data_IF_641853421536
#
_entry.id   IF_641853421536
#
_cell.length_a   1.000
_cell.length_b   1.000
_cell.length_c   1.000
_cell.angle_alpha   90.00
_cell.angle_beta   90.00
_cell.angle_gamma   90.00
#
_symmetry.space_group_name_H-M   'P 1'
#
loop_
_entity.id
_entity.type
_entity.pdbx_description
1 polymer ?
#
# COMPACT_ATOMS: atom_id res chain seq x y z
N UNK A 1 21.53 17.89 -7.87
CA UNK A 1 22.63 17.68 -9.37
C UNK A 1 22.55 16.80 -9.84
N UNK A 2 22.07 15.35 -9.45
CA UNK A 2 21.70 14.12 -10.66
C UNK A 2 20.35 14.34 -11.20
N UNK A 3 19.20 14.57 -10.65
CA UNK A 3 18.12 15.23 -10.86
C UNK A 3 17.86 16.12 -11.76
N UNK A 4 18.75 17.31 -11.72
CA UNK A 4 19.02 18.50 -12.55
C UNK A 4 19.94 18.56 -13.77
N UNK A 5 20.67 17.26 -13.67
CA UNK A 5 21.50 16.74 -15.18
C UNK A 5 20.87 16.30 -16.01
N UNK A 6 19.79 15.05 -15.20
CA UNK A 6 18.62 14.49 -16.14
C UNK A 6 18.01 15.76 -16.45
N UNK A 7 17.00 16.64 -15.94
CA UNK A 7 16.28 17.35 -16.49
C UNK A 7 17.22 18.41 -17.88
N UNK A 8 18.51 18.86 -17.60
CA UNK A 8 19.38 19.25 -18.49
C UNK A 8 19.07 18.30 -19.75
N UNK A 9 19.11 17.01 -19.45
CA UNK A 9 19.55 16.25 -20.76
C UNK A 9 18.37 15.76 -21.56
N UNK A 10 17.15 15.69 -20.72
CA UNK A 10 16.06 15.43 -21.72
C UNK A 10 14.91 16.55 -20.88
N UNK A 11 15.04 17.46 -21.35
CA UNK A 11 13.90 18.61 -21.59
C UNK A 11 12.72 18.44 -21.62
N UNK A 12 11.69 18.69 -20.99
CA UNK A 12 10.01 17.84 -21.22
C UNK A 12 9.47 16.53 -20.58
N UNK A 13 11.15 16.06 -20.67
CA UNK A 13 10.50 14.42 -20.02
C UNK A 13 10.97 14.29 -18.33
N UNK A 14 12.17 14.81 -18.26
CA UNK A 14 12.22 14.92 -17.23
C UNK A 14 12.24 16.43 -16.19
N UNK A 15 11.48 16.38 -14.98
CA UNK A 15 11.50 17.47 -14.38
C UNK A 15 11.94 17.54 -13.22
N UNK A 16 12.85 18.17 -12.75
CA UNK A 16 13.72 18.61 -11.30
C UNK A 16 12.59 19.19 -10.67
N UNK A 17 11.90 18.85 -9.46
CA UNK A 17 11.86 19.43 -8.30
C UNK A 17 12.39 20.04 -7.00
N UNK A 18 12.83 20.89 -6.77
CA UNK A 18 13.36 20.93 -5.74
C UNK A 18 12.35 21.79 -4.35
N UNK A 19 12.54 21.09 -3.74
CA UNK A 19 11.34 21.35 -2.25
C UNK A 19 12.16 21.43 -0.49
N UNK A 20 11.47 21.98 0.33
CA UNK A 20 12.08 21.57 1.50
C UNK A 20 12.11 20.59 1.83
N UNK A 21 12.54 19.30 3.20
CA UNK A 21 12.30 18.18 3.02
C UNK A 21 10.49 18.26 4.25
N UNK A 22 9.99 17.13 3.55
CA UNK A 22 8.53 17.00 4.21
C UNK A 22 8.47 15.72 4.23
N UNK A 23 9.54 15.05 4.07
CA UNK A 23 9.11 13.42 3.79
C UNK A 23 9.37 12.68 2.26
N UNK A 24 8.38 11.56 2.44
CA UNK A 24 8.17 10.83 1.39
C UNK A 24 7.00 11.13 0.86
N UNK A 25 5.72 11.56 1.59
CA UNK A 25 4.28 11.73 1.31
C UNK A 25 4.67 13.28 0.67
N UNK A 26 5.28 13.89 1.20
CA UNK A 26 5.28 15.44 0.97
C UNK A 26 5.75 15.35 -0.46
N UNK A 27 6.83 14.19 -1.09
CA UNK A 27 7.51 14.40 -2.41
C UNK A 27 6.08 13.82 -3.32
N UNK A 28 5.77 12.92 -2.99
CA UNK A 28 4.42 11.96 -3.29
C UNK A 28 3.28 12.89 -3.76
N UNK A 29 2.96 13.87 -2.89
CA UNK A 29 2.12 14.82 -2.76
C UNK A 29 2.54 16.22 -4.12
N UNK A 30 3.83 16.61 -3.96
CA UNK A 30 4.25 17.57 -5.72
C UNK A 30 4.12 16.85 -6.32
N UNK A 31 5.05 15.34 -7.01
CA UNK A 31 4.56 14.99 -7.84
C UNK A 31 2.92 14.18 -8.58
N UNK A 32 2.06 14.04 -7.77
CA UNK A 32 0.69 14.15 -8.14
C UNK A 32 0.15 15.54 -8.33
N UNK A 33 0.55 16.87 -7.92
CA UNK A 33 -0.07 18.08 -8.24
C UNK A 33 0.47 18.56 -9.27
N UNK A 34 1.80 18.19 -9.76
CA UNK A 34 2.60 18.86 -10.70
C UNK A 34 2.61 17.79 -11.86
N UNK A 35 1.85 16.67 -11.85
CA UNK A 35 1.83 15.58 -13.17
C UNK A 35 0.58 15.70 -13.94
N UNK A 36 1.21 15.71 -15.07
CA UNK A 36 0.48 15.73 -16.46
C UNK A 36 0.02 14.87 -17.57
N UNK A 37 0.54 13.85 -17.08
CA UNK A 37 0.39 12.09 -17.78
C UNK A 37 -0.77 11.55 -17.29
N UNK A 38 -1.29 11.13 -18.82
CA UNK A 38 -2.72 10.22 -17.94
C UNK A 38 -2.69 9.18 -17.00
N UNK A 39 -1.59 8.80 -16.81
CA UNK A 39 -0.94 7.59 -15.03
C UNK A 39 -0.40 7.96 -14.62
N UNK A 40 -0.74 7.87 -13.45
CA UNK A 40 0.61 8.42 -12.02
C UNK A 40 1.16 7.08 -11.35
N UNK A 41 2.37 6.88 -11.17
CA UNK A 41 3.34 5.99 -11.14
C UNK A 41 4.32 6.32 -9.58
N UNK A 42 4.44 5.81 -8.85
CA UNK A 42 5.42 6.42 -7.44
C UNK A 42 6.75 4.95 -8.19
N UNK A 43 7.61 5.15 -8.52
CA UNK A 43 9.37 5.17 -7.44
C UNK A 43 10.17 5.26 -6.83
N UNK A 44 10.42 4.85 -5.73
CA UNK A 44 11.23 4.87 -4.94
C UNK A 44 12.71 5.45 -5.37
N UNK A 45 13.74 5.86 -4.86
CA UNK A 45 14.68 6.36 -5.23
C UNK A 45 15.91 5.19 -5.21
N UNK A 46 15.47 4.32 -4.57
CA UNK A 46 16.58 3.20 -3.70
C UNK A 46 15.66 1.82 -4.69
N UNK A 47 14.79 2.13 -5.50
CA UNK A 47 14.28 0.85 -6.61
C UNK A 47 14.20 1.39 -7.96
N UNK A 48 14.20 0.39 -8.78
CA UNK A 48 13.96 0.24 -10.24
C UNK A 48 12.98 -0.08 -10.83
N UNK A 49 12.82 0.17 -11.93
CA UNK A 49 11.37 -0.69 -13.35
C UNK A 49 12.41 -1.73 -14.02
N UNK A 50 12.12 -2.71 -13.97
CA UNK A 50 12.22 -3.82 -15.31
C UNK A 50 12.39 -3.32 -16.56
N UNK A 51 13.45 -3.30 -17.39
CA UNK A 51 13.15 -2.62 -18.55
C UNK A 51 12.35 -2.70 -19.70
N UNK A 52 12.39 -4.00 -19.58
CA UNK A 52 11.34 -5.10 -20.70
C UNK A 52 10.05 -4.99 -20.30
N UNK A 53 9.96 -5.12 -18.94
CA UNK A 53 8.45 -4.74 -18.30
C UNK A 53 8.28 -3.45 -18.32
N UNK A 54 8.76 -2.51 -18.49
CA UNK A 54 8.53 -1.28 -18.62
C UNK A 54 8.46 -0.61 -20.39
N UNK A 55 8.94 -1.37 -21.23
CA UNK A 55 8.56 -0.67 -22.09
C UNK A 55 7.21 -1.18 -22.56
N UNK A 56 6.93 -2.69 -21.87
CA UNK A 56 5.48 -3.58 -22.20
C UNK A 56 4.61 -2.46 -21.79
N UNK A 57 4.66 -2.18 -20.90
CA UNK A 57 3.50 -1.35 -20.12
C UNK A 57 3.07 0.36 -20.73
N UNK A 58 4.46 0.96 -21.05
CA UNK A 58 4.49 2.10 -22.45
C UNK A 58 4.17 1.50 -23.44
N UNK A 59 4.23 0.61 -24.01
CA UNK A 59 3.10 0.45 -25.28
C UNK A 59 1.77 0.33 -25.07
N UNK A 60 1.31 -0.20 -23.45
CA UNK A 60 -0.17 -0.66 -23.10
C UNK A 60 -0.93 0.78 -22.77
N UNK A 61 0.10 1.18 -22.07
CA UNK A 61 -1.00 2.79 -22.37
C UNK A 61 -0.49 3.97 -23.16
N UNK A 62 0.05 3.75 -24.33
CA UNK A 62 -0.36 4.42 -25.30
C UNK A 62 -0.98 3.54 -26.25
N UNK A 63 -1.68 2.69 -26.17
CA UNK A 63 -2.80 1.84 -26.90
C UNK A 63 -4.06 2.77 -25.65
N UNK A 64 -3.83 3.02 -24.45
CA UNK A 64 -5.31 3.49 -23.58
C UNK A 64 -5.64 4.74 -23.84
N UNK A 65 -4.47 5.58 -24.45
CA UNK A 65 -4.05 6.94 -24.19
C UNK A 65 -4.54 7.59 -25.65
N UNK A 66 -4.33 6.84 -26.87
CA UNK A 66 -4.10 7.25 -27.84
C UNK A 66 -4.78 6.19 -28.98
N UNK A 67 -5.90 6.67 -29.86
CA UNK A 67 -6.51 5.87 -30.93
C UNK A 67 -8.08 5.62 -30.64
N UNK A 68 -8.44 4.44 -31.57
CA UNK A 68 -9.77 4.18 -31.83
C UNK A 68 -9.83 3.53 -30.72
N UNK A 69 -8.84 2.26 -29.79
CA UNK A 69 -9.13 1.71 -28.77
C UNK A 69 -9.80 2.64 -27.50
N UNK A 70 -9.12 4.04 -27.33
CA UNK A 70 -9.79 4.85 -26.37
C UNK A 70 -11.15 5.53 -26.45
N UNK A 71 -11.72 4.78 -27.61
CA UNK A 71 -13.27 5.44 -27.37
C UNK A 71 -14.24 3.78 -27.60
N UNK A 72 -13.51 2.75 -27.60
CA UNK A 72 -14.07 1.17 -27.58
C UNK A 72 -13.66 0.88 -26.35
N UNK A 73 -12.98 1.10 -25.75
CA UNK A 73 -11.93 0.33 -24.54
C UNK A 73 -12.20 2.06 -23.52
N UNK A 74 -12.92 1.65 -22.77
CA UNK A 74 -12.80 2.86 -21.63
C UNK A 74 -11.62 2.58 -20.90
N UNK A 75 -10.77 3.87 -20.86
CA UNK A 75 -9.43 3.62 -20.23
C UNK A 75 -9.06 2.66 -18.55
N UNK A 76 -8.48 2.25 -18.37
CA UNK A 76 -8.40 1.87 -16.97
C UNK A 76 -8.13 2.75 -15.44
N UNK A 77 -8.97 2.82 -14.76
CA UNK A 77 -8.61 3.53 -13.41
C UNK A 77 -7.24 3.41 -12.75
N UNK A 78 -7.03 1.72 -12.56
CA UNK A 78 -6.21 1.46 -12.22
C UNK A 78 -5.27 0.30 -12.88
N UNK A 79 -3.54 0.39 -12.85
CA UNK A 79 -3.30 -0.58 -14.02
C UNK A 79 -2.13 -1.28 -12.32
N UNK A 80 -2.41 -2.69 -12.64
CA UNK A 80 -1.62 -3.58 -11.47
C UNK A 80 -0.69 -4.06 -12.22
N UNK A 81 0.62 -4.52 -11.68
CA UNK A 81 1.58 -4.71 -12.28
C UNK A 81 2.23 -5.91 -10.95
N UNK A 82 3.13 -7.31 -11.27
CA UNK A 82 3.96 -7.40 -9.97
C UNK A 82 4.78 -6.49 -9.74
N UNK A 83 5.59 -7.05 -8.95
CA UNK A 83 6.45 -6.43 -7.96
C UNK A 83 7.56 -7.34 -7.42
N UNK A 84 8.65 -7.14 -7.60
CA UNK A 84 10.00 -8.18 -6.65
C UNK A 84 10.54 -7.88 -5.42
N UNK A 85 10.72 -8.68 -4.61
CA UNK A 85 11.88 -8.06 -3.61
C UNK A 85 13.26 -8.71 -3.83
N UNK A 86 14.19 -8.19 -3.98
CA UNK A 86 15.36 -7.87 -4.47
C UNK A 86 15.88 -8.15 -3.05
N UNK A 87 16.68 -9.59 -2.63
CA UNK A 87 17.84 -9.29 -1.12
C UNK A 87 19.00 -9.56 -2.29
N UNK A 88 19.59 -8.58 -2.89
CA UNK A 88 21.11 -8.58 -3.13
C UNK A 88 22.56 -9.06 -2.38
N UNK A 89 21.63 -8.64 -1.31
CA UNK A 89 23.43 -9.19 -0.29
C UNK A 89 23.03 -10.83 -0.15
N UNK A 90 22.23 -11.25 -0.36
CA UNK A 90 21.69 -12.73 -0.44
C UNK A 90 21.36 -13.28 -1.51
N UNK A 91 21.60 -13.08 -2.91
CA UNK A 91 21.34 -13.02 -4.22
C UNK A 91 19.80 -13.99 -4.65
N UNK A 92 18.65 -13.13 -3.72
CA UNK A 92 17.65 -14.29 -3.77
C UNK A 92 16.80 -13.04 -4.20
N UNK A 93 15.63 -13.44 -5.32
CA UNK A 93 14.45 -12.80 -5.50
C UNK A 93 13.17 -13.29 -5.06
N UNK A 94 11.86 -12.73 -4.94
CA UNK A 94 10.71 -13.06 -4.79
C UNK A 94 9.81 -12.34 -5.25
N UNK A 95 8.69 -12.81 -6.43
CA UNK A 95 8.06 -11.91 -7.17
C UNK A 95 6.42 -12.08 -6.61
N UNK A 96 5.70 -11.01 -6.25
CA UNK A 96 4.84 -11.03 -6.07
C UNK A 96 3.72 -10.72 -7.21
N UNK A 97 2.84 -11.79 -7.45
CA UNK A 97 2.28 -11.61 -8.63
C UNK A 97 1.11 -12.08 -8.30
N UNK A 98 0.21 -11.31 -9.14
CA UNK A 98 -1.83 -11.40 -8.71
C UNK A 98 -2.21 -12.36 -9.80
N UNK A 99 -2.40 -13.09 -10.21
CA UNK A 99 -3.02 -14.07 -11.05
C UNK A 99 -4.30 -14.71 -11.09
N UNK A 100 -4.17 -14.88 -9.59
CA UNK A 100 -5.41 -15.69 -8.43
C UNK A 100 -6.33 -14.36 -8.32
N UNK A 101 -6.22 -12.98 -8.54
CA UNK A 101 -6.57 -12.38 -8.05
C UNK A 101 -7.42 -11.66 -9.02
N UNK A 102 -6.57 -11.18 -10.03
CA UNK A 102 -7.16 -10.19 -11.75
C UNK A 102 -6.91 -11.14 -12.25
N UNK A 103 -7.87 -11.28 -13.86
CA UNK A 103 -7.67 -11.84 -14.74
C UNK A 103 -7.04 -11.05 -15.35
N UNK A 104 -5.55 -11.72 -16.17
CA UNK A 104 -4.24 -10.99 -17.06
C UNK A 104 -4.52 -10.60 -18.31
N UNK A 105 -4.38 -9.38 -18.50
CA UNK A 105 -4.56 -8.43 -19.92
C UNK A 105 -6.17 -8.45 -19.73
N UNK A 106 -6.78 -8.37 -19.34
CA UNK A 106 -7.96 -8.38 -19.49
C UNK A 106 -8.73 -7.36 -18.35
N UNK A 107 -9.95 -6.44 -18.99
CA UNK A 107 -10.64 -5.27 -18.37
C UNK A 107 -11.15 -6.10 -17.03
N UNK A 108 -11.54 -5.44 -15.72
CA UNK A 108 -12.04 -6.27 -15.10
C UNK A 108 -12.80 -4.92 -13.87
N UNK A 109 -13.55 -5.46 -12.83
CA UNK A 109 -13.97 -4.25 -11.84
C UNK A 109 -13.62 -5.29 -10.73
N UNK A 110 -14.24 -4.56 -9.15
CA UNK A 110 -13.82 -5.08 -8.09
C UNK A 110 -14.93 -6.37 -7.75
N UNK A 111 -15.79 -6.40 -8.60
CA UNK A 111 -16.59 -7.97 -8.56
C UNK A 111 -16.23 -9.04 -9.02
N UNK A 112 -15.25 -8.63 -10.21
CA UNK A 112 -14.72 -9.83 -10.89
C UNK A 112 -13.34 -10.40 -10.33
N UNK A 113 -12.86 -9.92 -9.16
CA UNK A 113 -11.70 -10.41 -8.69
C UNK A 113 -11.99 -11.64 -8.21
N UNK A 114 -10.68 -12.43 -7.62
CA UNK A 114 -10.32 -13.36 -7.35
C UNK A 114 -10.07 -12.90 -5.82
N UNK A 115 -9.42 -14.23 -5.10
CA UNK A 115 -9.25 -14.55 -3.46
C UNK A 115 -7.75 -13.79 -3.54
N UNK A 116 -7.20 -12.77 -2.49
CA UNK A 116 -6.11 -13.01 -2.02
C UNK A 116 -5.60 -13.40 -1.15
N UNK A 117 -4.23 -14.10 -1.29
CA UNK A 117 -3.68 -15.18 -0.13
C UNK A 117 -3.37 -14.12 0.60
N UNK A 118 -2.95 -14.84 2.25
CA UNK A 118 -2.80 -14.09 3.27
C UNK A 118 -1.55 -13.06 3.25
N UNK A 119 -0.05 -13.49 2.51
CA UNK A 119 0.63 -12.61 1.98
C UNK A 119 0.40 -11.39 0.96
N UNK A 120 -0.72 -11.84 0.36
CA UNK A 120 -0.79 -10.67 -1.00
C UNK A 120 -1.73 -9.61 -0.41
N UNK A 121 -1.13 -8.13 -0.87
CA UNK A 121 -1.49 -7.22 -0.73
C UNK A 121 -0.80 -6.08 -1.30
N UNK A 122 -2.12 -5.71 -1.59
CA UNK A 122 -1.79 -4.26 -3.04
C UNK A 122 -1.02 -2.99 -1.98
N UNK A 123 0.26 -2.99 -2.85
CA UNK A 123 1.03 -1.80 -2.21
C UNK A 123 1.62 -0.99 -3.34
N UNK A 124 1.92 0.50 -3.21
CA UNK A 124 2.46 1.11 -4.17
C UNK A 124 2.80 0.99 -5.36
N UNK A 125 3.79 -0.33 -5.10
CA UNK A 125 5.32 -0.31 -5.83
C UNK A 125 3.80 -1.56 -7.06
N UNK A 126 2.98 -1.69 -6.59
CA UNK A 126 2.27 -2.88 -7.77
C UNK A 126 1.24 -1.70 -8.44
N UNK A 127 1.38 0.04 -8.27
CA UNK A 127 -0.32 0.70 -8.49
C UNK A 127 -0.04 1.21 -9.17
N UNK A 128 -0.55 1.51 -10.64
CA UNK A 128 -0.30 2.88 -11.45
C UNK A 128 -1.84 3.49 -11.79
N UNK A 129 -2.36 4.44 -10.54
CA UNK A 129 -3.41 4.83 -11.27
C UNK A 129 -3.38 5.73 -12.28
N UNK A 130 -4.92 5.70 -12.49
CA UNK A 130 -5.16 7.01 -13.54
C UNK A 130 -5.13 8.51 -12.77
N UNK A 131 -4.35 9.47 -13.63
CA UNK A 131 -3.87 10.78 -12.51
C UNK A 131 -5.19 11.39 -12.40
N UNK A 132 -6.34 11.59 -12.96
CA UNK A 132 -7.22 12.39 -12.71
C UNK A 132 -8.63 11.48 -11.84
N UNK A 133 -8.25 10.42 -11.49
CA UNK A 133 -8.73 9.14 -10.77
C UNK A 133 -7.92 9.81 -9.44
N UNK A 134 -6.86 9.23 -9.19
CA UNK A 134 -6.18 9.73 -7.86
C UNK A 134 -6.28 11.11 -7.70
N UNK A 135 -6.60 12.26 -8.35
CA UNK A 135 -6.76 13.59 -8.03
C UNK A 135 -8.48 13.69 -7.25
N UNK A 136 -9.41 12.81 -8.04
CA UNK A 136 -10.88 12.65 -7.54
C UNK A 136 -10.90 12.51 -6.42
N UNK A 137 -9.79 11.62 -5.80
CA UNK A 137 -9.93 10.63 -4.67
C UNK A 137 -9.76 12.01 -3.34
N UNK A 138 -8.63 13.09 -3.48
CA UNK A 138 -8.31 14.31 -2.52
C UNK A 138 -7.43 13.76 -1.63
N UNK A 139 -6.71 12.38 -2.52
CA UNK A 139 -5.66 11.63 -1.47
C UNK A 139 -4.62 12.98 -1.11
N UNK A 140 -3.97 12.59 0.07
CA UNK A 140 -2.81 13.71 0.49
C UNK A 140 -2.16 13.34 2.14
N UNK A 141 -1.07 12.97 1.22
CA UNK A 141 0.09 12.12 2.48
C UNK A 141 0.40 12.92 3.29
N UNK A 142 0.58 12.40 4.87
CA UNK A 142 1.37 12.95 6.23
C UNK A 142 2.16 13.84 5.35
N UNK A 143 2.84 14.71 5.99
CA UNK A 143 4.44 15.08 5.73
C UNK A 143 4.87 14.73 6.95
N UNK A 144 6.07 13.97 6.87
CA UNK A 144 7.42 13.77 7.89
C UNK A 144 6.60 12.54 8.54
N UNK A 145 6.18 11.81 7.90
CA UNK A 145 5.13 10.49 7.98
C UNK A 145 5.43 9.54 7.39
N UNK A 146 5.74 8.13 8.06
CA UNK A 146 6.27 6.82 7.47
C UNK A 146 5.34 6.29 7.50
N UNK A 147 4.87 5.13 6.35
CA UNK A 147 4.27 4.07 5.75
C UNK A 147 3.09 4.65 5.59
N UNK A 148 3.09 5.46 4.81
CA UNK A 148 2.01 6.48 3.75
C UNK A 148 1.72 5.64 2.66
N UNK A 149 2.42 5.30 1.85
CA UNK A 149 2.45 4.47 1.03
C UNK A 149 0.94 3.56 1.22
N UNK A 150 0.80 2.85 2.37
CA UNK A 150 -0.18 2.36 2.67
C UNK A 150 -1.49 3.32 2.68
N UNK A 151 -1.25 4.49 2.87
CA UNK A 151 -2.65 5.58 2.71
C UNK A 151 -2.88 5.48 1.22
N UNK A 152 -1.73 5.82 0.41
CA UNK A 152 -1.35 5.71 -0.94
C UNK A 152 -2.61 4.94 -2.04
N UNK A 153 -2.32 3.18 -1.04
CA UNK A 153 -2.34 2.25 -1.82
C UNK A 153 -3.62 2.18 -1.53
N UNK A 154 -4.52 2.47 -0.62
CA UNK A 154 -5.75 1.93 0.11
C UNK A 154 -6.89 3.11 0.01
N UNK A 155 -6.48 4.44 -0.14
CA UNK A 155 -7.71 5.13 0.03
C UNK A 155 -8.22 5.34 -1.71
N UNK A 156 -7.88 5.20 -2.74
CA UNK A 156 -7.87 5.50 -3.99
C UNK A 156 -9.19 4.61 -4.26
N UNK A 157 -9.31 2.93 -3.42
CA UNK A 157 -9.62 1.88 -4.04
C UNK A 157 -11.24 1.96 -4.38
N UNK A 158 -12.07 2.38 -3.37
CA UNK A 158 -13.08 2.39 -3.84
C UNK A 158 -13.50 3.49 -5.43
N UNK A 159 -12.79 4.28 -5.61
CA UNK A 159 -13.21 5.36 -7.02
C UNK A 159 -12.76 4.70 -8.44
N UNK A 160 -11.99 3.12 -8.32
CA UNK A 160 -11.94 2.47 -9.49
C UNK A 160 -12.84 1.92 -9.96
N UNK A 161 -12.80 2.22 -10.61
CA UNK A 161 -14.15 1.73 -11.90
C UNK A 161 -13.85 0.20 -12.48
N UNK A 162 -12.65 0.52 -13.25
CA UNK A 162 -11.99 -0.17 -13.96
C UNK A 162 -10.59 -0.37 -13.88
N UNK A 163 -10.19 -2.09 -14.09
CA UNK A 163 -9.17 -2.19 -13.15
C UNK A 163 -7.97 -3.12 -14.60
N UNK A 164 -6.68 -2.70 -14.49
CA UNK A 164 -6.12 -3.97 -15.70
C UNK A 164 -5.06 -4.14 -14.98
N UNK A 165 -4.77 -5.71 -15.21
CA UNK A 165 -4.06 -6.29 -14.97
C UNK A 165 -2.81 -7.21 -15.83
N UNK A 166 -1.66 -6.17 -15.80
CA UNK A 166 -0.61 -6.63 -16.50
C UNK A 166 0.73 -7.85 -15.51
N UNK A 167 0.57 -9.36 -15.97
CA UNK A 167 1.32 -9.84 -15.95
C UNK A 167 2.49 -9.79 -15.96
N UNK A 168 3.24 -8.91 -15.16
CA UNK A 168 4.67 -8.68 -15.60
C UNK A 168 5.54 -7.80 -14.62
N UNK A 169 6.34 -8.46 -14.57
CA UNK A 169 7.48 -8.25 -12.98
C UNK A 169 8.28 -6.87 -13.10
N UNK A 170 7.10 -5.49 -12.83
CA UNK A 170 8.21 -4.33 -13.50
C UNK A 170 8.41 -3.74 -12.45
N UNK A 171 7.67 -3.79 -11.00
CA UNK A 171 8.79 -2.76 -9.95
C UNK A 171 9.63 -3.96 -9.29
N UNK A 172 11.09 -3.36 -9.33
CA UNK A 172 11.67 -4.04 -8.60
C UNK A 172 12.28 -3.23 -6.89
N UNK A 173 12.02 -4.06 -6.04
CA UNK A 173 12.08 -3.32 -4.61
C UNK A 173 13.39 -4.21 -4.32
N UNK A 174 14.29 -2.89 -3.67
CA UNK A 174 15.42 -3.37 -2.96
C UNK A 174 15.01 -3.78 -1.60
N UNK A 175 15.77 -5.06 -1.21
CA UNK A 175 15.76 -5.23 0.38
C UNK A 175 17.00 -5.50 0.99
N UNK A 176 17.09 -5.50 2.25
CA UNK A 176 18.25 -5.94 3.08
C UNK A 176 18.82 -4.66 3.57
N UNK A 177 18.87 -3.29 3.44
CA UNK A 177 19.61 -2.13 4.36
C UNK A 177 19.12 -2.70 5.75
N UNK A 178 20.01 -2.22 7.02
CA UNK A 178 19.52 -2.22 8.20
C UNK A 178 18.75 -0.86 8.65
N UNK A 179 18.32 0.08 7.70
CA UNK A 179 17.55 1.60 7.94
C UNK A 179 16.77 1.65 7.35
N UNK A 180 16.27 0.38 6.84
CA UNK A 180 14.70 -0.01 6.24
C UNK A 180 13.32 0.30 7.22
N UNK A 181 12.29 0.97 6.76
CA UNK A 181 11.38 1.24 7.50
C UNK A 181 10.68 0.01 7.90
N UNK A 182 11.22 -0.88 7.50
CA UNK A 182 10.26 -2.46 7.67
C UNK A 182 11.11 -3.21 8.80
N UNK A 183 12.65 -2.91 9.13
CA UNK A 183 12.88 -3.19 10.35
C UNK A 183 12.18 -3.20 11.26
N UNK A 184 12.27 -4.34 12.17
CA UNK A 184 11.05 -4.36 13.71
C UNK A 184 11.48 -3.22 14.71
N UNK A 185 12.87 -3.03 14.92
CA UNK A 185 13.38 -2.17 15.89
C UNK A 185 13.26 -0.35 15.65
N UNK A 186 13.38 -0.24 14.01
CA UNK A 186 12.77 1.01 13.10
C UNK A 186 11.44 1.11 13.55
N UNK A 187 10.49 0.17 13.24
CA UNK A 187 9.19 -0.11 13.68
C UNK A 187 8.55 0.53 15.19
N UNK A 188 8.97 0.08 15.99
CA UNK A 188 8.78 0.13 17.13
C UNK A 188 9.37 1.89 17.63
N UNK A 189 10.25 2.49 17.06
CA UNK A 189 10.80 3.21 17.16
C UNK A 189 9.93 4.30 16.77
N UNK A 190 9.09 4.09 15.20
CA UNK A 190 8.12 4.84 14.61
C UNK A 190 6.51 4.74 15.01
N UNK A 191 6.43 4.17 16.22
CA UNK A 191 5.23 3.47 16.44
C UNK A 191 4.21 4.31 16.33
N UNK A 192 4.31 5.72 16.74
CA UNK A 192 3.01 6.59 16.70
C UNK A 192 3.00 7.15 14.74
N UNK A 193 3.91 6.92 14.18
CA UNK A 193 3.57 7.22 12.92
C UNK A 193 2.42 5.55 12.58
N UNK A 194 3.02 4.85 12.72
CA UNK A 194 2.37 3.19 12.31
C UNK A 194 0.70 3.75 13.09
N UNK A 195 0.58 3.91 14.46
CA UNK A 195 -0.57 4.35 14.72
C UNK A 195 -1.52 5.49 13.88
N UNK A 196 -0.68 6.67 13.33
CA UNK A 196 -1.32 7.91 12.86
C UNK A 196 -1.76 7.23 11.72
N UNK A 197 -0.97 6.40 11.08
CA UNK A 197 -1.12 6.11 9.51
C UNK A 197 -2.30 4.50 9.47
N UNK A 198 -2.29 4.17 10.47
CA UNK A 198 -3.36 3.02 10.61
C UNK A 198 -4.85 3.48 11.12
N UNK A 199 -5.08 4.46 11.88
CA UNK A 199 -5.48 5.60 12.43
C UNK A 199 -6.65 6.23 10.54
N UNK A 200 -5.95 6.86 9.71
CA UNK A 200 -5.87 7.31 8.90
C UNK A 200 -7.04 6.51 7.42
N UNK A 201 -6.19 5.37 7.24
CA UNK A 201 -6.69 4.34 7.05
C UNK A 201 -7.49 3.71 7.13
N UNK A 202 -7.96 3.38 8.38
CA UNK A 202 -9.29 2.76 9.14
C UNK A 202 -10.51 3.75 9.05
N UNK A 203 -10.24 5.27 8.66
CA UNK A 203 -11.25 6.02 8.74
C UNK A 203 -11.60 6.77 7.33
N UNK A 204 -10.62 6.83 5.88
CA UNK A 204 -10.50 7.49 5.04
C UNK A 204 -11.53 7.09 3.88
N UNK A 205 -12.15 6.18 4.18
CA UNK A 205 -13.06 5.24 3.43
C UNK A 205 -14.57 4.49 4.24
N UNK A 206 -15.47 5.16 3.60
CA UNK A 206 -17.25 4.16 4.27
C UNK A 206 -16.88 2.82 3.39
N UNK A 207 -16.59 1.46 4.94
CA UNK A 207 -16.56 0.55 4.36
C UNK A 207 -17.80 -0.24 4.15
N UNK A 208 -19.06 0.59 4.71
CA UNK A 208 -20.37 -0.17 4.65
C UNK A 208 -20.96 0.36 3.04
N UNK A 209 -20.48 1.91 2.47
CA UNK A 209 -20.80 2.10 1.07
C UNK A 209 -20.09 1.36 0.39
N UNK A 210 -19.07 0.68 0.67
CA UNK A 210 -17.97 0.28 -0.34
C UNK A 210 -18.94 -1.30 -0.75
N UNK A 211 -19.11 -1.67 0.34
CA UNK A 211 -19.43 -3.51 0.68
C UNK A 211 -21.06 -3.20 -0.17
N UNK A 212 -21.36 -2.06 -0.20
CA UNK A 212 -23.02 -2.16 -1.03
C UNK A 212 -22.63 -2.60 -2.30
N UNK A 213 -21.62 -1.43 -3.10
CA UNK A 213 -21.19 -1.45 -4.46
C UNK A 213 -20.32 -2.16 -4.71
N UNK A 214 -18.65 -2.86 -4.03
CA UNK A 214 -18.08 -3.70 -3.87
C UNK A 214 -17.82 -4.73 -2.76
N UNK A 215 -18.54 -5.90 -2.89
CA UNK A 215 -18.32 -6.65 -1.35
C UNK A 215 -17.02 -7.26 -1.32
N UNK A 216 -16.48 -7.92 -2.56
CA UNK A 216 -15.34 -8.53 -2.50
C UNK A 216 -14.36 -7.33 -2.56
N UNK A 217 -14.25 -5.94 -2.91
CA UNK A 217 -13.02 -5.00 -2.00
C UNK A 217 -13.28 -4.54 -1.14
N UNK A 218 -14.43 -4.71 -0.32
CA UNK A 218 -14.89 -4.16 1.30
C UNK A 218 -13.75 -5.24 2.52
N UNK A 219 -14.09 -6.40 1.71
CA UNK A 219 -13.42 -7.38 2.46
C UNK A 219 -12.34 -7.33 2.38
N UNK A 220 -11.51 -7.18 1.27
CA UNK A 220 -10.02 -6.78 0.98
C UNK A 220 -9.71 -5.30 2.01
N UNK A 221 -10.43 -4.70 1.91
CA UNK A 221 -9.83 -3.25 2.80
C UNK A 221 -10.22 -3.52 4.04
N UNK A 222 -11.27 -4.52 4.55
CA UNK A 222 -11.46 -4.56 6.02
C UNK A 222 -9.90 -5.52 6.55
N UNK A 223 -9.44 -6.65 5.34
CA UNK A 223 -8.60 -7.23 5.47
C UNK A 223 -6.99 -6.22 6.06
N UNK A 224 -7.23 -5.38 4.93
CA UNK A 224 -6.00 -4.48 5.09
C UNK A 224 -5.85 -3.77 6.44
N UNK A 225 -6.95 -3.32 6.76
CA UNK A 225 -6.79 -2.41 8.33
C UNK A 225 -6.25 -3.23 9.46
N UNK A 226 -6.99 -4.81 9.32
CA UNK A 226 -6.74 -6.01 10.56
C UNK A 226 -5.01 -5.94 10.25
N UNK A 227 -4.77 -6.29 9.56
CA UNK A 227 -3.19 -6.41 9.25
C UNK A 227 -2.81 -5.34 9.68
N UNK A 228 -2.82 -3.71 9.39
CA UNK A 228 -2.28 -2.71 10.17
C UNK A 228 -2.75 -2.36 11.68
N UNK A 229 -4.13 -2.96 12.03
CA UNK A 229 -3.95 -2.63 13.17
C UNK A 229 -3.21 -4.09 14.20
N UNK A 230 -2.86 -5.10 13.63
CA UNK A 230 -2.69 -6.21 14.27
C UNK A 230 -0.79 -5.76 14.26
N UNK A 231 0.21 -5.35 13.31
CA UNK A 231 1.46 -4.47 13.08
C UNK A 231 1.38 -3.85 14.37
N UNK A 232 0.25 -2.83 14.19
CA UNK A 232 0.52 -1.71 15.61
C UNK A 232 0.19 -2.44 16.98
N UNK A 233 -0.47 -3.32 16.90
CA UNK A 233 -0.84 -3.93 18.23
C UNK A 233 0.47 -4.51 18.79
N UNK A 234 0.79 -5.45 17.96
CA UNK A 234 2.07 -6.58 18.30
C UNK A 234 3.24 -5.75 18.65
N UNK A 235 3.44 -4.26 17.93
CA UNK A 235 4.89 -3.47 18.16
C UNK A 235 5.02 -2.83 19.58
N UNK A 236 3.73 -2.37 20.14
CA UNK A 236 3.47 -1.77 21.29
C UNK A 236 3.13 -2.82 22.41
N UNK A 237 2.96 -4.41 21.98
CA UNK A 237 3.33 -5.36 22.74
C UNK A 237 4.11 -5.82 22.96
N UNK A 238 5.30 -5.74 22.23
CA UNK A 238 6.94 -5.82 22.20
C UNK A 238 7.60 -4.75 23.22
N UNK A 239 7.22 -3.68 22.55
CA UNK A 239 7.49 -2.15 24.12
C UNK A 239 7.51 -2.92 24.66
N UNK A 240 6.24 -3.05 25.04
CA UNK A 240 5.28 -3.39 26.61
C UNK A 240 5.84 -2.40 27.82
N UNK A 241 6.04 -1.20 27.75
CA UNK A 241 6.29 -0.22 28.94
C UNK A 241 4.80 0.30 28.98
N UNK A 242 4.24 0.72 30.14
CA UNK A 242 3.14 1.83 30.24
C UNK A 242 2.41 2.08 29.15
N UNK A 243 3.08 3.40 28.58
CA UNK A 243 2.96 4.33 27.72
C UNK A 243 2.33 3.68 26.14
N UNK A 244 3.29 2.49 25.86
CA UNK A 244 2.84 1.56 24.68
C UNK A 244 1.55 0.67 24.66
N UNK A 245 1.05 0.58 26.09
CA UNK A 245 0.00 -0.55 26.41
C UNK A 245 -1.11 0.43 26.20
N UNK A 246 -1.24 1.80 26.93
CA UNK A 246 -2.13 2.88 26.98
C UNK A 246 -2.28 3.42 25.39
N UNK A 247 -1.39 3.38 24.51
CA UNK A 247 -1.42 3.59 23.14
C UNK A 247 -2.12 2.82 22.52
N UNK A 248 -2.20 1.49 22.65
CA UNK A 248 -2.43 0.31 21.96
C UNK A 248 -4.05 0.79 22.52
N UNK A 249 -4.37 0.56 23.80
CA UNK A 249 -5.90 0.64 24.31
C UNK A 249 -7.03 1.47 23.47
N UNK A 250 -5.65 2.83 23.40
CA UNK A 250 -6.54 3.98 22.59
C UNK A 250 -6.49 3.58 20.98
N UNK A 251 -5.76 3.29 20.52
CA UNK A 251 -6.05 3.22 19.16
C UNK A 251 -7.23 1.84 18.68
N UNK A 252 -7.32 1.07 19.93
CA UNK A 252 -8.69 0.29 19.86
C UNK A 252 -9.84 0.66 20.02
N UNK A 253 -9.93 1.77 21.05
CA UNK A 253 -10.98 2.76 21.49
C UNK A 253 -11.26 3.55 20.26
N UNK A 254 -10.60 4.27 19.89
CA UNK A 254 -10.71 5.03 18.92
C UNK A 254 -11.38 4.56 17.79
N UNK A 255 -10.85 3.42 17.05
CA UNK A 255 -12.03 2.73 15.88
C UNK A 255 -13.06 2.21 16.42
N UNK A 256 -13.06 2.35 17.61
CA UNK A 256 -14.94 1.81 18.17
C UNK A 256 -15.53 3.00 18.15
N UNK A 257 -14.76 4.16 18.58
CA UNK A 257 -15.62 5.38 18.93
C UNK A 257 -16.38 5.98 17.20
N UNK A 258 -15.21 5.55 16.29
CA UNK A 258 -15.37 6.77 15.30
C UNK A 258 -16.49 5.08 14.04
N UNK A 259 -16.12 3.89 14.26
CA UNK A 259 -17.01 2.66 13.48
C UNK A 259 -16.97 1.39 14.49
N UNK A 260 -18.56 1.83 15.23
CA UNK A 260 -18.81 0.52 16.02
C UNK A 260 -18.41 -1.14 15.47
N UNK A 261 -19.32 -1.04 13.92
CA UNK A 261 -19.04 -1.82 13.02
C UNK A 261 -17.66 -2.39 12.58
N UNK A 262 -17.23 -1.87 12.57
CA UNK A 262 -15.43 -2.21 11.72
C UNK A 262 -14.74 -2.94 12.94
N UNK A 263 -15.05 -1.64 14.19
CA UNK A 263 -14.43 -2.52 15.54
C UNK A 263 -14.56 -3.71 15.81
N UNK A 264 -16.16 -4.00 15.43
CA UNK A 264 -16.88 -5.56 16.13
C UNK A 264 -15.99 -6.67 15.07
N UNK A 265 -15.74 -6.01 13.82
CA UNK A 265 -15.45 -7.04 12.39
C UNK A 265 -13.55 -7.34 13.19
N UNK A 266 -13.08 -6.16 13.15
CA UNK A 266 -11.72 -6.13 13.73
C UNK A 266 -11.49 -7.35 14.81
N UNK A 267 -12.34 -7.20 15.73
CA UNK A 267 -12.38 -7.73 16.95
C UNK A 267 -12.52 -9.46 16.70
N UNK A 268 -13.82 -10.05 15.68
CA UNK A 268 -13.90 -10.99 16.23
C UNK A 268 -14.08 -11.95 15.16
N UNK A 269 -13.70 -11.38 13.74
CA UNK A 269 -13.50 -12.12 12.43
C UNK A 269 -12.62 -12.08 11.58
N UNK A 270 -11.46 -11.04 12.55
CA UNK A 270 -10.32 -10.70 11.20
C UNK A 270 -8.96 -11.15 12.78
N UNK A 271 -7.69 -11.31 12.06
CA UNK A 271 -6.55 -11.74 12.70
C UNK A 271 -6.03 -10.54 13.96
N UNK A 272 -6.44 -9.30 13.19
CA UNK A 272 -6.30 -7.94 14.60
C UNK A 272 -6.82 -8.18 15.95
N UNK A 273 -7.76 -9.39 15.92
CA UNK A 273 -8.25 -9.74 16.98
C UNK A 273 -7.79 -10.55 18.31
N UNK A 274 -6.99 -11.39 17.64
CA UNK A 274 -5.78 -12.28 18.25
C UNK A 274 -4.97 -11.29 18.98
N UNK A 275 -4.72 -9.77 18.45
CA UNK A 275 -3.94 -9.07 19.27
C UNK A 275 -4.86 -8.59 20.19
N UNK A 276 -5.96 -8.28 20.22
CA UNK A 276 -6.61 -7.94 21.28
C UNK A 276 -7.24 -8.57 22.77
N UNK A 277 -6.58 -9.54 23.12
CA UNK A 277 -6.35 -10.83 24.23
C UNK A 277 -6.25 -9.36 25.12
N UNK A 278 -7.17 -9.81 26.61
CA UNK A 278 -6.93 -9.35 27.27
C UNK A 278 -5.43 -9.31 28.64
N UNK A 279 -5.34 -8.15 29.50
CA UNK A 279 -4.25 -8.77 30.70
C UNK A 279 -3.32 -9.42 30.07
N UNK A 280 -2.02 -9.42 30.73
CA UNK A 280 -0.51 -9.79 30.55
C UNK A 280 -0.37 -11.29 29.95
N UNK A 281 -1.04 -12.17 30.47
CA UNK A 281 -0.88 -13.65 29.38
C UNK A 281 -1.62 -13.40 28.11
N UNK A 282 -2.18 -12.32 28.05
CA UNK A 282 -2.88 -12.52 26.74
C UNK A 282 -1.93 -11.44 25.29
N UNK A 283 -1.35 -10.97 25.96
CA UNK A 283 -0.34 -9.74 25.27
C UNK A 283 0.63 -11.09 24.95
N UNK A 284 0.97 -12.35 25.96
CA UNK A 284 2.28 -13.00 25.96
C UNK A 284 2.06 -13.87 25.10
N UNK A 285 0.80 -14.35 25.13
CA UNK A 285 0.20 -15.21 23.98
C UNK A 285 0.47 -14.65 22.67
N UNK A 286 0.18 -13.23 22.24
CA UNK A 286 0.12 -12.24 20.94
C UNK A 286 1.34 -12.45 20.40
N UNK A 287 2.64 -12.29 21.28
CA UNK A 287 3.71 -11.85 20.70
C UNK A 287 4.71 -13.49 20.80
N UNK A 288 4.57 -14.18 21.33
CA UNK A 288 4.60 -16.14 21.37
C UNK A 288 4.19 -16.34 19.83
N UNK A 289 2.67 -15.93 19.43
CA UNK A 289 1.99 -16.87 18.45
C UNK A 289 2.95 -16.02 17.19
N UNK A 290 2.89 -14.14 17.36
CA UNK A 290 4.14 -13.34 16.29
C UNK A 290 5.21 -14.30 16.39
N UNK A 291 5.61 -14.55 17.08
CA UNK A 291 7.32 -14.76 17.16
C UNK A 291 7.60 -16.15 16.33
N UNK A 292 6.03 -16.98 16.27
CA UNK A 292 6.22 -18.81 15.86
C UNK A 292 5.58 -18.38 13.89
N UNK A 293 4.88 -17.21 14.16
CA UNK A 293 4.76 -16.33 12.83
C UNK A 293 5.50 -15.85 11.65
N UNK A 294 6.50 -15.36 12.45
CA UNK A 294 7.99 -14.98 11.90
C UNK A 294 8.48 -16.08 11.54
N UNK A 295 8.78 -16.45 12.26
CA UNK A 295 10.24 -17.78 12.21
C UNK A 295 9.42 -19.17 10.68
N UNK A 296 8.52 -18.97 11.16
CA UNK A 296 7.36 -19.58 9.61
C UNK A 296 6.93 -19.51 8.38
N UNK A 297 6.48 -18.31 8.24
CA UNK A 297 6.79 -17.25 6.86
C UNK A 297 8.32 -16.44 6.53
N UNK A 298 9.03 -16.60 7.18
CA UNK A 298 10.19 -15.66 7.13
C UNK A 298 9.82 -13.77 6.89
N UNK A 299 8.76 -13.81 7.62
CA UNK A 299 8.44 -12.00 7.75
C UNK A 299 9.78 -11.28 8.16
N UNK A 300 10.12 -10.27 7.02
CA UNK A 300 11.10 -9.64 7.62
C UNK A 300 10.96 -8.50 8.25
#
# INVERSE_FOLDING_TARGET
EIADEYERNYPGIVRAVHKSNGGHGSGVNAGLHLATGCYFKVVDSDDWLSEDAYRRLLARVKEFCTGAVAELMDQPDLIVCNYTYNHLEEGTAHTMAYRNVFPAETPCTWNDIGHFRPSQYLIMHALIYRTSVLRETGVCLPEHTFYVDNIFAYQPLPYVKKIYYMDIDLYQYFLGRADQSVNEEVMMRRIDQQIKVTKIVASCVDLDEVRQKYPKLAVYMCRNISIMMAISSIHLLLINDRAALEKRKLLWNTIREEDKMLYLRLKYTTLSGFTYLPGKVGGKITVQGYRIARKLYQFQ
#
